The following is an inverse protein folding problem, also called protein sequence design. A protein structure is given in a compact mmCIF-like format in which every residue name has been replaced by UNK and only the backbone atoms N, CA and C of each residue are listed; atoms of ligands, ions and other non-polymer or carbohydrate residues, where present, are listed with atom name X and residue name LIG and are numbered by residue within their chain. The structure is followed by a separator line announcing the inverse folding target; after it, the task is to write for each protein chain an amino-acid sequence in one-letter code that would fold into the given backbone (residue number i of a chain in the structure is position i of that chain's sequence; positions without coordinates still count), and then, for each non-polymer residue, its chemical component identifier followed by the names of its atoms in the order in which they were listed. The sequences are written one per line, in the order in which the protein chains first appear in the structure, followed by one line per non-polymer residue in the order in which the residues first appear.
data_IF_837270871310
#
_entry.id   IF_837270871310
#
_cell.length_a   1.000
_cell.length_b   1.000
_cell.length_c   1.000
_cell.angle_alpha   90.00
_cell.angle_beta   90.00
_cell.angle_gamma   90.00
#
_symmetry.space_group_name_H-M   'P 1'
#
loop_
_entity.id
_entity.type
_entity.pdbx_description
1 polymer ?
#
# COMPACT_ATOMS: atom_id res chain seq x y z
N UNK A 1 -8.77 -11.49 -11.48
CA UNK A 1 -7.90 -10.57 -11.27
C UNK A 1 -8.93 -9.24 -11.11
N UNK A 2 -9.30 -8.07 -10.34
CA UNK A 2 -10.18 -7.16 -10.26
C UNK A 2 -10.03 -6.37 -11.42
N UNK A 3 -10.94 -6.12 -11.93
CA UNK A 3 -11.01 -4.34 -13.33
C UNK A 3 -10.43 -3.49 -12.41
N UNK A 4 -9.35 -2.14 -13.26
CA UNK A 4 -8.71 -1.17 -12.57
C UNK A 4 -10.04 -0.25 -11.88
N UNK A 5 -11.29 0.10 -12.60
CA UNK A 5 -11.87 0.76 -12.35
C UNK A 5 -12.58 0.29 -10.79
N UNK A 6 -13.21 -1.02 -10.37
CA UNK A 6 -13.92 -1.77 -9.34
C UNK A 6 -12.49 -1.42 -8.54
N UNK A 7 -11.62 -2.29 -8.50
CA UNK A 7 -10.30 -1.77 -7.68
C UNK A 7 -9.93 -0.35 -7.01
N UNK A 8 -10.24 0.41 -7.74
CA UNK A 8 -10.48 2.07 -7.24
C UNK A 8 -11.36 2.19 -6.44
N UNK A 9 -12.60 1.64 -7.23
CA UNK A 9 -13.84 2.09 -6.02
C UNK A 9 -13.40 1.24 -4.97
N UNK A 10 -12.99 0.09 -4.49
CA UNK A 10 -12.89 -0.84 -3.60
C UNK A 10 -11.58 -0.12 -2.46
N UNK A 11 -10.61 0.13 -3.21
CA UNK A 11 -9.61 1.27 -2.35
C UNK A 11 -10.15 2.03 -2.02
N UNK A 12 -10.88 3.50 -2.68
CA UNK A 12 -11.62 4.38 -2.41
C UNK A 12 -12.73 3.95 -0.77
N UNK A 13 -13.79 2.72 -0.98
CA UNK A 13 -14.21 2.53 -0.05
C UNK A 13 -13.32 2.13 1.48
N UNK A 14 -12.51 1.66 0.86
CA UNK A 14 -11.64 0.72 1.85
C UNK A 14 -10.90 1.38 2.96
N UNK A 15 -10.40 2.55 2.25
CA UNK A 15 -9.78 4.19 2.44
C UNK A 15 -10.85 4.97 2.66
N UNK A 16 -11.91 5.35 3.03
CA UNK A 16 -12.46 6.26 3.28
C UNK A 16 -12.15 7.09 4.81
N UNK A 17 -11.84 5.95 5.30
CA UNK A 17 -11.58 6.71 6.88
C UNK A 17 -10.31 7.56 6.82
N UNK A 18 -9.20 7.70 5.99
CA UNK A 18 -8.11 8.36 6.02
C UNK A 18 -8.94 9.77 5.80
N UNK A 19 -8.01 11.19 6.61
CA UNK A 19 -8.27 12.51 6.87
C UNK A 19 -6.65 12.73 5.83
N UNK A 20 -5.78 12.34 5.38
CA UNK A 20 -4.77 12.90 4.65
C UNK A 20 -5.31 12.89 3.28
N UNK A 21 -5.29 14.45 3.30
CA UNK A 21 -5.19 14.48 1.56
C UNK A 21 -3.51 14.92 0.74
N UNK A 22 -2.85 14.18 0.19
CA UNK A 22 -1.55 14.52 -0.48
C UNK A 22 -2.02 14.69 -1.98
N UNK A 23 -1.25 15.23 -2.20
CA UNK A 23 -1.15 15.61 -4.18
C UNK A 23 -1.12 14.33 -4.77
N UNK A 24 -1.16 14.05 -6.20
CA UNK A 24 -1.22 12.75 -7.12
C UNK A 24 0.07 12.81 -7.03
N UNK A 25 0.97 11.73 -6.79
CA UNK A 25 2.10 11.87 -7.49
C UNK A 25 2.28 12.16 -8.46
N UNK A 26 3.54 12.69 -8.97
CA UNK A 26 4.37 13.36 -9.67
C UNK A 26 5.59 12.71 -10.29
N UNK A 27 5.81 12.48 -11.65
CA UNK A 27 6.88 11.76 -11.96
C UNK A 27 8.53 11.98 -11.10
N UNK A 28 8.37 13.46 -10.96
CA UNK A 28 9.63 14.03 -10.00
C UNK A 28 9.47 12.91 -8.73
N UNK A 29 7.72 13.25 -7.79
CA UNK A 29 7.77 12.66 -6.81
C UNK A 29 8.40 10.99 -6.76
N UNK A 30 7.78 9.93 -7.88
CA UNK A 30 7.99 8.95 -8.42
C UNK A 30 9.45 8.08 -8.32
N UNK A 31 10.22 9.54 -9.14
CA UNK A 31 11.33 9.10 -9.43
C UNK A 31 12.56 9.13 -8.16
N UNK A 32 12.15 10.24 -7.24
CA UNK A 32 12.74 10.55 -6.11
C UNK A 32 12.55 9.50 -4.95
N UNK A 33 11.50 8.83 -4.67
CA UNK A 33 10.95 7.22 -4.13
C UNK A 33 11.98 6.36 -4.78
N UNK A 34 11.90 6.47 -5.95
CA UNK A 34 12.95 5.39 -6.39
C UNK A 34 14.03 5.01 -5.95
N UNK A 35 14.57 6.36 -6.33
CA UNK A 35 16.15 7.01 -6.23
C UNK A 35 16.53 6.26 -4.43
N UNK A 36 15.51 6.79 -3.35
CA UNK A 36 16.20 6.81 -2.14
C UNK A 36 15.89 5.08 -1.32
N UNK A 37 14.55 4.90 -2.08
CA UNK A 37 14.03 3.41 -1.44
C UNK A 37 14.53 2.60 -2.09
N UNK A 38 15.35 2.68 -3.83
CA UNK A 38 15.77 1.40 -4.21
C UNK A 38 14.89 0.78 -4.81
N UNK A 39 13.90 1.40 -5.19
CA UNK A 39 12.80 0.24 -5.29
C UNK A 39 12.38 0.92 -7.22
N UNK A 40 11.53 0.08 -8.12
CA UNK A 40 10.88 0.44 -8.64
C UNK A 40 9.28 0.61 -8.52
N UNK A 41 8.73 1.45 -8.18
CA UNK A 41 7.30 2.08 -7.97
C UNK A 41 6.49 1.30 -8.68
N UNK A 42 5.44 0.38 -8.51
CA UNK A 42 4.56 -0.56 -9.64
C UNK A 42 3.93 0.60 -10.18
N UNK A 43 3.02 0.03 -11.72
CA UNK A 43 2.29 1.31 -12.17
C UNK A 43 1.17 1.32 -12.04
N UNK A 44 0.12 0.45 -11.24
CA UNK A 44 -0.44 -0.07 -10.20
C UNK A 44 -0.29 0.66 -9.31
N UNK A 45 0.34 1.13 -7.97
CA UNK A 45 0.12 1.95 -7.30
C UNK A 45 0.14 3.21 -7.51
N UNK A 46 1.19 3.69 -8.99
CA UNK A 46 0.89 5.26 -9.35
C UNK A 46 -0.53 5.85 -9.94
N UNK A 47 -0.93 4.60 -10.60
CA UNK A 47 -2.30 4.43 -10.83
C UNK A 47 -3.41 4.84 -9.96
N UNK A 48 -3.42 3.97 -9.07
CA UNK A 48 -4.81 3.76 -7.87
C UNK A 48 -3.93 5.20 -6.53
N UNK A 49 -3.00 5.68 -6.66
CA UNK A 49 -2.74 7.05 -5.97
C UNK A 49 -3.18 8.39 -6.65
N UNK A 50 -2.96 8.30 -7.88
CA UNK A 50 -3.35 9.24 -8.55
C UNK A 50 -5.20 9.41 -8.84
N UNK A 51 -5.91 8.20 -9.17
CA UNK A 51 -7.14 8.39 -8.50
C UNK A 51 -7.97 8.33 -7.72
N UNK A 52 -7.08 8.12 -6.91
CA UNK A 52 -7.55 8.22 -5.05
C UNK A 52 -6.26 8.69 -4.25
N UNK A 53 -6.30 10.33 -4.25
CA UNK A 53 -5.23 11.16 -3.81
C UNK A 53 -5.85 10.86 -2.27
N UNK A 54 -6.42 11.01 -1.75
CA UNK A 54 -7.17 10.86 -0.39
C UNK A 54 -5.95 9.58 0.71
N UNK A 55 -5.27 10.04 1.07
CA UNK A 55 -4.58 8.93 1.83
C UNK A 55 -5.15 8.74 3.03
N UNK A 56 -5.55 7.35 3.47
CA UNK A 56 -5.79 6.71 4.27
C UNK A 56 -5.05 6.43 6.30
N UNK A 57 -3.70 6.90 5.52
CA UNK A 57 -2.91 6.07 6.79
C UNK A 57 -2.15 4.67 6.45
N UNK A 58 -2.96 3.81 5.37
CA UNK A 58 -2.95 2.26 5.37
C UNK A 58 -1.99 1.91 3.92
N UNK A 59 -1.29 2.94 3.33
CA UNK A 59 -0.10 2.57 2.07
C UNK A 59 0.10 4.01 2.47
N UNK A 60 1.67 3.84 2.31
CA UNK A 60 2.60 4.80 2.56
C UNK A 60 2.40 5.80 0.54
N UNK A 61 1.71 6.87 1.55
CA UNK A 61 1.50 7.94 0.57
C UNK A 61 2.78 8.01 -0.59
N UNK A 62 2.74 8.09 -2.16
CA UNK A 62 3.76 8.31 -2.59
C UNK A 62 3.57 9.95 -3.55
N UNK A 63 2.66 10.82 -2.98
CA UNK A 63 2.73 12.41 -3.42
C UNK A 63 2.85 12.73 -2.46
N UNK A 64 3.25 14.49 -2.48
CA UNK A 64 3.31 15.17 -1.55
C UNK A 64 2.23 16.07 -0.75
N UNK A 65 3.06 15.87 0.40
CA UNK A 65 1.36 16.23 1.34
C UNK A 65 2.12 18.26 1.42
N UNK A 66 0.96 18.63 2.19
CA UNK A 66 0.66 20.30 2.66
C UNK A 66 2.28 20.96 2.63
N UNK A 67 3.07 19.96 3.25
CA UNK A 67 4.91 20.42 3.90
C UNK A 67 5.92 19.96 2.67
N UNK A 68 5.40 19.51 1.14
CA UNK A 68 6.44 19.18 0.13
C UNK A 68 7.01 18.01 0.65
N UNK A 69 6.48 17.24 1.87
CA UNK A 69 7.17 15.73 2.13
C UNK A 69 6.06 14.28 1.38
N UNK A 70 7.39 13.90 1.04
CA UNK A 70 6.66 12.54 0.78
C UNK A 70 6.38 11.30 1.49
N UNK A 71 5.49 11.06 2.10
CA UNK A 71 5.08 10.45 3.63
C UNK A 71 5.78 9.01 3.00
N UNK A 72 5.90 8.19 2.69
CA UNK A 72 6.88 6.70 1.95
C UNK A 72 7.92 7.55 2.35
N UNK A 73 8.67 7.97 2.29
CA UNK A 73 10.41 8.41 2.72
C UNK A 73 10.12 8.29 4.04
N UNK A 74 9.49 9.44 4.99
CA UNK A 74 9.54 10.05 5.98
C UNK A 74 9.92 8.27 6.61
N UNK A 75 8.39 7.78 6.52
CA UNK A 75 7.71 6.81 7.04
C UNK A 75 9.26 5.58 7.40
N UNK A 76 9.73 5.28 5.98
CA UNK A 76 10.47 4.24 5.57
C UNK A 76 11.69 4.83 6.85
N UNK A 77 12.22 6.33 6.73
CA UNK A 77 13.38 6.85 7.88
C UNK A 77 13.05 6.63 8.97
N UNK A 78 11.85 6.82 9.47
CA UNK A 78 11.72 6.54 10.55
C UNK A 78 11.67 5.15 11.30
N UNK A 79 10.90 4.08 10.47
CA UNK A 79 10.77 2.53 10.96
C UNK A 79 12.31 1.88 10.82
N UNK A 80 13.43 2.22 9.71
CA UNK A 80 14.40 2.04 9.92
C UNK A 80 15.71 2.45 10.83
N UNK A 81 15.12 3.97 12.04
CA UNK A 81 15.60 4.50 13.02
C UNK A 81 15.45 3.55 13.97
N UNK A 82 14.12 3.04 14.12
CA UNK A 82 13.45 1.57 15.06
C UNK A 82 13.80 0.45 14.37
N UNK A 83 14.90 0.00 14.01
CA UNK A 83 15.57 -1.26 13.87
C UNK A 83 14.73 -2.14 12.35
N UNK A 84 13.70 -1.15 11.78
CA UNK A 84 13.26 -2.20 10.33
C UNK A 84 14.84 -2.65 10.02
N UNK A 85 14.80 -3.82 9.08
CA UNK A 85 15.96 -4.20 8.56
C UNK A 85 15.81 -3.15 7.27
N UNK A 86 17.38 -3.45 6.69
CA UNK A 86 17.47 -2.23 5.91
C UNK A 86 17.20 -2.71 4.55
N UNK A 87 17.06 -4.30 4.10
CA UNK A 87 16.36 -4.92 2.72
C UNK A 87 14.91 -4.94 2.92
N UNK A 88 14.27 -4.23 4.00
CA UNK A 88 12.24 -4.34 4.17
C UNK A 88 12.42 -2.82 3.75
N UNK A 89 11.85 -2.67 2.73
CA UNK A 89 11.01 -0.91 2.41
C UNK A 89 9.59 -1.24 2.84
N UNK A 90 9.33 -0.25 3.90
CA UNK A 90 8.36 -0.64 3.84
C UNK A 90 6.66 0.36 3.29
N UNK A 91 6.00 -0.22 3.18
CA UNK A 91 4.66 0.19 2.19
C UNK A 91 3.94 0.34 3.01
N UNK A 92 3.14 -0.05 4.29
CA UNK A 92 2.24 -0.02 5.09
C UNK A 92 2.51 -0.41 6.26
N UNK A 93 1.90 0.10 7.66
CA UNK A 93 2.11 -0.40 9.16
C UNK A 93 0.33 -0.41 9.79
N UNK A 94 0.58 -1.53 10.32
CA UNK A 94 -0.75 -1.99 11.25
C UNK A 94 -0.50 -0.72 12.22
N UNK A 95 -1.60 -0.73 13.16
CA UNK A 95 -1.79 -0.58 14.64
C UNK A 95 -1.11 -1.34 15.64
N UNK A 96 -0.98 -2.39 15.39
CA UNK A 96 -0.01 -3.35 16.28
C UNK A 96 1.40 -3.28 15.93
N UNK A 97 2.01 -2.29 15.61
CA UNK A 97 3.16 -1.95 14.87
C UNK A 97 3.69 -2.91 13.88
N UNK A 98 3.04 -3.95 13.25
CA UNK A 98 3.42 -4.75 12.21
C UNK A 98 3.05 -4.46 10.41
N UNK A 99 3.94 -4.35 9.77
CA UNK A 99 4.13 -3.75 8.62
C UNK A 99 4.30 -4.88 7.83
N UNK A 100 3.75 -4.18 6.11
CA UNK A 100 3.86 -4.38 5.34
C UNK A 100 5.03 -4.10 4.35
N UNK A 101 5.73 -4.55 4.05
CA UNK A 101 7.13 -4.40 3.43
C UNK A 101 7.52 -5.50 2.14
N UNK A 102 7.85 -4.18 1.35
CA UNK A 102 8.80 -4.70 -0.24
C UNK A 102 10.18 -5.37 0.65
N UNK A 103 10.41 -6.45 0.09
CA UNK A 103 11.77 -7.48 0.38
C UNK A 103 12.47 -7.38 -0.99
N UNK A 104 13.78 -6.68 -0.45
CA UNK A 104 14.60 -6.22 -1.11
C UNK A 104 15.38 -7.39 -1.72
N UNK A 105 15.39 -8.48 -0.93
CA UNK A 105 16.58 -9.67 -1.01
C UNK A 105 16.04 -10.83 -2.27
N UNK A 106 14.66 -10.54 -2.74
CA UNK A 106 13.70 -11.53 -3.73
C UNK A 106 13.57 -10.26 -5.07
N UNK A 107 13.46 -10.96 -5.84
CA UNK A 107 12.40 -10.24 -7.44
C UNK A 107 11.33 -11.46 -7.63
N UNK A 108 10.56 -11.06 -7.91
CA UNK A 108 9.53 -12.32 -8.43
C UNK A 108 9.56 -12.26 -9.64
N UNK A 109 9.07 -13.27 -10.22
CA UNK A 109 8.88 -13.55 -11.94
C UNK A 109 8.08 -11.75 -12.58
N UNK A 110 7.41 -11.27 -12.10
CA UNK A 110 6.81 -10.06 -12.15
C UNK A 110 7.80 -9.07 -12.42
N UNK A 111 9.39 -9.52 -12.04
CA UNK A 111 9.84 -8.45 -12.09
C UNK A 111 9.79 -7.27 -11.12
N UNK A 112 8.92 -7.67 -9.99
CA UNK A 112 8.51 -7.15 -8.55
C UNK A 112 9.25 -7.14 -7.06
N UNK A 113 9.61 -6.52 -6.05
CA UNK A 113 10.09 -7.11 -5.31
C UNK A 113 8.66 -7.66 -4.45
N UNK A 114 8.69 -8.92 -3.83
CA UNK A 114 8.00 -9.79 -3.03
C UNK A 114 7.17 -8.61 -2.05
N UNK A 115 5.90 -8.63 -1.74
CA UNK A 115 5.31 -8.18 -0.30
C UNK A 115 5.36 -9.34 0.52
N UNK A 116 5.89 -8.81 1.72
CA UNK A 116 5.86 -9.55 2.69
C UNK A 116 5.39 -8.65 4.87
N UNK A 117 5.38 -9.49 5.03
CA UNK A 117 4.59 -9.21 6.61
C UNK A 117 5.76 -9.33 7.92
N UNK A 118 6.08 -8.02 7.89
CA UNK A 118 7.01 -8.27 8.99
C UNK A 118 6.57 -7.71 10.81
N UNK A 119 6.87 -8.90 11.31
CA UNK A 119 6.70 -8.20 12.46
C UNK A 119 7.40 -7.50 13.40
N UNK A 120 6.92 -7.08 14.89
CA UNK A 120 7.04 -6.04 15.37
C UNK A 120 8.95 -6.29 15.83
N UNK A 121 9.91 -7.27 15.28
CA UNK A 121 11.28 -7.91 15.50
C UNK A 121 12.00 -6.93 14.71
N UNK A 122 11.10 -5.88 13.48
CA UNK A 122 11.75 -5.67 12.35
C UNK A 122 12.67 -6.43 11.44
N UNK A 123 12.97 -7.20 11.91
CA UNK A 123 13.95 -8.59 11.34
C UNK A 123 13.57 -9.60 10.01
N UNK A 124 12.21 -10.04 10.64
CA UNK A 124 11.75 -11.39 9.58
C UNK A 124 10.32 -10.98 9.16
N UNK A 125 10.07 -11.65 7.96
CA UNK A 125 8.88 -12.06 8.31
C UNK A 125 8.28 -12.51 9.16
N UNK A 126 7.01 -12.28 9.70
CA UNK A 126 6.53 -12.78 10.81
C UNK A 126 5.19 -13.80 10.64
N UNK A 127 4.86 -14.07 9.14
CA UNK A 127 3.37 -14.50 8.52
C UNK A 127 4.01 -15.55 7.28
N UNK A 128 3.81 -16.21 6.84
CA UNK A 128 3.76 -16.98 5.67
C UNK A 128 2.96 -16.30 4.47
N UNK A 129 2.47 -15.36 5.09
CA UNK A 129 1.66 -14.20 3.99
C UNK A 129 3.01 -13.11 2.86
N UNK A 130 2.78 -14.06 1.71
CA UNK A 130 3.62 -13.26 0.89
C UNK A 130 2.87 -13.13 -1.02
N UNK A 131 2.55 -12.03 -0.82
CA UNK A 131 2.53 -11.75 -2.24
C UNK A 131 3.64 -11.11 -3.61
N UNK A 132 3.26 -11.51 -4.94
CA UNK A 132 4.41 -11.54 -5.50
C UNK A 132 4.17 -10.54 -6.60
N UNK A 133 3.39 -9.52 -6.35
CA UNK A 133 3.55 -8.42 -7.20
C UNK A 133 2.15 -7.23 -6.30
N UNK A 134 2.51 -6.55 -6.18
CA UNK A 134 1.67 -4.94 -5.52
C UNK A 134 0.51 -5.07 -6.40
N UNK A 135 0.00 -6.13 -7.54
CA UNK A 135 -1.43 -6.21 -7.99
C UNK A 135 -2.13 -6.93 -7.01
N UNK A 136 -1.68 -8.29 -6.92
CA UNK A 136 -2.15 -9.54 -5.93
C UNK A 136 -1.68 -8.92 -4.33
N UNK A 137 -0.99 -8.01 -4.11
CA UNK A 137 -1.50 -6.96 -2.48
C UNK A 137 -2.37 -6.36 -2.54
N UNK A 138 -2.77 -5.57 -3.46
CA UNK A 138 -3.77 -4.24 -3.24
C UNK A 138 -5.40 -5.19 -3.64
N UNK A 139 -5.19 -5.95 -4.16
CA UNK A 139 -6.59 -6.94 -4.47
C UNK A 139 -6.99 -7.87 -3.08
N UNK A 140 -6.04 -8.35 -2.54
CA UNK A 140 -6.13 -8.99 -1.10
C UNK A 140 -6.66 -7.47 -0.26
N UNK A 141 -5.52 -6.51 -0.03
CA UNK A 141 -6.15 -5.15 1.28
C UNK A 141 -7.21 -4.96 0.64
N UNK A 142 -8.41 -4.76 -0.45
CA UNK A 142 -9.22 -4.00 -0.96
C UNK A 142 -10.53 -4.78 -0.62
N UNK A 143 -10.68 -6.32 -0.40
CA UNK A 143 -11.34 -7.05 -0.27
C UNK A 143 -11.36 -7.30 0.77
N UNK A 144 -10.48 -7.44 1.45
CA UNK A 144 -10.84 -7.19 3.29
C UNK A 144 -10.90 -6.36 4.21
N UNK A 145 -10.62 -4.92 3.58
CA UNK A 145 -10.47 -3.90 3.80
C UNK A 145 -11.86 -3.19 3.98
N UNK A 146 -12.74 -2.77 2.40
CA UNK A 146 -14.11 -2.79 1.94
C UNK A 146 -15.05 -3.31 2.24
N UNK A 147 -14.75 -4.89 2.43
CA UNK A 147 -15.84 -5.81 3.07
C UNK A 147 -15.87 -5.14 4.71
N UNK A 148 -15.11 -5.21 5.54
CA UNK A 148 -15.17 -4.30 6.73
C UNK A 148 -15.49 -2.93 7.06
N UNK A 149 -15.53 -2.29 6.09
CA UNK A 149 -15.93 -1.12 6.24
C UNK A 149 -16.41 -0.72 7.60
N UNK A 150 -17.07 0.08 8.46
CA UNK A 150 -17.82 0.70 9.61
C UNK A 150 -19.19 1.49 8.97
N UNK A 151 -18.91 1.73 8.09
CA UNK A 151 -20.01 2.35 7.34
C UNK A 151 -20.73 1.34 6.71
N UNK A 152 -22.12 1.25 7.22
CA UNK A 152 -22.87 -0.19 6.78
C UNK A 152 -23.17 -0.09 4.90
N UNK A 153 -23.78 1.31 4.73
CA UNK A 153 -23.93 1.67 3.39
C UNK A 153 -22.79 1.11 2.28
N UNK A 154 -21.42 1.54 2.87
CA UNK A 154 -20.40 1.37 1.45
C UNK A 154 -20.17 -0.47 2.21
N UNK A 155 -20.32 -0.86 3.50
CA UNK A 155 -19.77 -2.41 3.66
C UNK A 155 -20.56 -3.05 2.79
N UNK A 156 -21.65 -2.95 2.44
CA UNK A 156 -22.91 -3.00 1.61
C UNK A 156 -22.38 -3.09 0.38
N UNK A 157 -22.75 -2.17 -0.30
CA UNK A 157 -21.82 -1.65 -1.54
C UNK A 157 -20.74 -2.12 -2.08
N UNK A 158 -19.65 -2.62 -1.05
CA UNK A 158 -18.09 -3.53 -1.66
C UNK A 158 -18.69 -5.33 -1.16
N UNK A 159 -19.53 -5.87 -0.77
CA UNK A 159 -19.77 -6.65 -0.14
C UNK A 159 -20.66 -7.51 -1.84
N UNK A 160 -21.34 -6.32 -2.29
CA UNK A 160 -21.98 -6.86 -3.29
C UNK A 160 -21.33 -6.48 -4.78
N UNK A 161 -20.15 -5.77 -4.45
CA UNK A 161 -19.33 -6.08 -6.27
C UNK A 161 -18.02 -7.08 -6.01
N UNK A 162 -18.00 -7.31 -4.77
CA UNK A 162 -16.88 -8.55 -4.10
C UNK A 162 -17.93 -9.52 -4.80
N UNK A 163 -18.67 -9.84 -4.35
CA UNK A 163 -19.91 -11.01 -5.26
C UNK A 163 -19.91 -11.09 -6.22
N UNK A 164 -20.43 -9.78 -7.23
CA UNK A 164 -20.10 -9.95 -8.49
C UNK A 164 -19.04 -10.27 -9.44
N UNK A 165 -17.92 -9.92 -8.65
CA UNK A 165 -16.64 -10.74 -9.25
C UNK A 165 -16.23 -12.05 -9.42
N UNK A 166 -17.20 -12.67 -8.44
CA UNK A 166 -17.12 -14.02 -8.12
C UNK A 166 -15.81 -14.65 -6.92
N UNK A 167 -15.21 -13.68 -6.30
CA UNK A 167 -14.30 -13.38 -5.77
C UNK A 167 -14.57 -14.21 -3.59
#
# INVERSE_FOLDING_TARGET
MIPFDTLVELFSIATERGLHHVAPPTPQSVAKIQRELGITIPNDYVRIATACPSYAGLLGGIGEDYEHDIHILRLNAAFHAEGLAPHFVLLDHGHDGDCDCWDLRETTSSREHPIVYVGLDGVRPCRDARFESFRTYIENFVVMNAASNPKPALRRRAKRMIQELQL
#
